data_IF_621111255458
#
_entry.id   IF_621111255458
#
_cell.length_a   1.000
_cell.length_b   1.000
_cell.length_c   1.000
_cell.angle_alpha   90.00
_cell.angle_beta   90.00
_cell.angle_gamma   90.00
#
_symmetry.space_group_name_H-M   'P 1'
#
loop_
_entity.id
_entity.type
_entity.pdbx_description
1 polymer ?
#
# COMPACT_ATOMS: atom_id res chain seq x y z
N UNK A 1 -44.66 5.37 -10.46
CA UNK A 1 -43.30 6.05 -11.16
C UNK A 1 -42.63 6.83 -10.25
N UNK A 2 -43.29 7.97 -9.42
CA UNK A 2 -42.14 8.85 -9.22
C UNK A 2 -41.44 7.92 -8.01
N UNK A 3 -41.66 6.81 -7.12
CA UNK A 3 -40.82 6.87 -5.85
C UNK A 3 -39.67 5.40 -6.86
N UNK A 4 -39.54 4.84 -7.58
CA UNK A 4 -38.12 4.22 -8.27
C UNK A 4 -37.36 5.34 -8.62
N UNK A 5 -37.63 6.78 -9.26
CA UNK A 5 -36.83 7.59 -9.74
C UNK A 5 -36.34 8.36 -8.49
N UNK A 6 -37.13 8.36 -7.48
CA UNK A 6 -36.20 9.03 -6.11
C UNK A 6 -35.50 8.18 -5.08
N UNK A 7 -35.56 6.95 -5.25
CA UNK A 7 -34.48 5.63 -4.80
C UNK A 7 -33.25 6.19 -5.76
N UNK A 8 -33.04 5.36 -6.72
CA UNK A 8 -32.21 5.98 -7.90
C UNK A 8 -30.97 7.10 -7.67
N UNK A 9 -31.65 8.36 -7.25
CA UNK A 9 -30.95 9.60 -7.44
C UNK A 9 -30.32 9.70 -5.61
N UNK A 10 -31.06 8.88 -4.99
CA UNK A 10 -30.53 8.85 -4.14
C UNK A 10 -29.70 7.86 -3.64
N UNK A 11 -29.25 6.73 -4.47
CA UNK A 11 -28.01 5.85 -4.65
C UNK A 11 -27.12 6.49 -5.08
N UNK A 12 -27.30 7.19 -5.98
CA UNK A 12 -26.32 8.13 -7.16
C UNK A 12 -25.39 9.28 -6.10
N UNK A 13 -26.43 9.72 -5.29
CA UNK A 13 -25.55 10.99 -4.25
C UNK A 13 -24.83 9.92 -2.87
N UNK A 14 -25.40 8.78 -3.02
CA UNK A 14 -24.45 8.19 -1.64
C UNK A 14 -22.94 7.37 -2.42
N UNK A 15 -22.80 7.48 -3.16
CA UNK A 15 -21.96 6.89 -4.33
C UNK A 15 -20.34 7.54 -3.80
N UNK A 16 -20.42 8.98 -3.57
CA UNK A 16 -19.37 9.66 -2.84
C UNK A 16 -19.04 9.57 -1.59
N UNK A 17 -19.37 8.99 -0.78
CA UNK A 17 -19.61 8.68 0.66
C UNK A 17 -18.61 7.56 0.27
N UNK A 18 -18.58 6.36 -0.18
CA UNK A 18 -17.54 5.51 -0.08
C UNK A 18 -16.67 5.67 -0.61
N UNK A 19 -15.79 6.61 -0.05
CA UNK A 19 -14.55 7.33 -0.23
C UNK A 19 -13.60 6.37 -1.57
N UNK A 20 -12.51 7.05 -2.28
CA UNK A 20 -11.72 6.62 -3.10
C UNK A 20 -11.21 4.97 -2.30
N UNK A 21 -11.30 3.95 -2.86
CA UNK A 21 -10.34 3.06 -2.43
C UNK A 21 -9.14 3.22 -2.66
N UNK A 22 -8.32 2.83 -1.05
CA UNK A 22 -6.95 3.54 -1.13
C UNK A 22 -6.19 1.47 -1.05
N UNK A 23 -5.57 1.64 -1.95
CA UNK A 23 -4.49 0.34 -1.61
C UNK A 23 -4.09 0.53 -0.77
N UNK A 24 -4.14 -0.59 0.10
CA UNK A 24 -2.81 -0.77 1.41
C UNK A 24 -2.52 -2.52 1.42
N UNK A 25 -1.10 -2.43 1.94
CA UNK A 25 -0.55 -3.79 2.34
C UNK A 25 -0.24 -3.58 3.74
N UNK A 26 -1.29 -4.16 4.95
CA UNK A 26 -1.16 -4.26 6.36
C UNK A 26 -0.35 -5.67 6.14
N UNK A 27 1.33 -5.49 6.50
CA UNK A 27 1.96 -6.56 7.10
C UNK A 27 2.22 -6.64 8.73
N UNK A 28 1.24 -7.74 9.44
CA UNK A 28 1.55 -8.02 10.29
C UNK A 28 2.72 -9.20 11.17
N UNK A 29 4.04 -8.38 11.16
CA UNK A 29 5.01 -8.99 11.54
C UNK A 29 4.60 -9.44 13.49
N UNK A 30 4.09 -10.74 13.65
CA UNK A 30 4.32 -10.95 15.40
C UNK A 30 6.00 -11.38 15.31
N UNK A 31 6.49 -10.63 15.95
CA UNK A 31 8.16 -10.69 16.22
C UNK A 31 8.04 -10.54 18.11
N UNK A 32 8.11 -11.69 18.60
CA UNK A 32 7.73 -11.70 20.40
C UNK A 32 9.12 -11.39 20.88
N UNK A 33 9.73 -9.81 20.84
CA UNK A 33 10.77 -10.05 21.68
C UNK A 33 10.45 -9.48 22.92
N UNK A 34 10.56 -10.51 23.83
CA UNK A 34 10.89 -10.16 25.55
C UNK A 34 9.45 -9.27 26.04
N UNK A 35 8.29 -9.63 26.02
CA UNK A 35 7.24 -9.42 26.98
C UNK A 35 6.22 -9.62 26.08
N UNK A 36 5.03 -10.53 26.88
CA UNK A 36 3.93 -10.56 26.09
C UNK A 36 2.63 -9.64 25.87
N UNK A 37 2.54 -8.96 24.39
CA UNK A 37 1.70 -8.19 23.92
C UNK A 37 1.73 -7.39 23.49
N UNK A 38 2.72 -6.66 22.99
CA UNK A 38 3.95 -6.02 21.94
C UNK A 38 3.55 -6.17 20.64
N UNK A 39 2.75 -5.74 19.72
CA UNK A 39 2.53 -5.89 18.67
C UNK A 39 3.51 -4.97 17.90
N UNK A 40 4.17 -5.38 17.62
CA UNK A 40 4.83 -3.95 16.81
C UNK A 40 4.87 -4.47 15.06
N UNK A 41 3.83 -3.51 14.90
CA UNK A 41 3.69 -3.36 13.46
C UNK A 41 5.08 -2.45 13.18
N UNK A 42 5.75 -2.76 12.16
CA UNK A 42 6.64 -2.25 11.38
C UNK A 42 5.87 -1.25 10.00
N UNK A 43 5.76 0.20 10.21
CA UNK A 43 5.09 1.00 9.22
C UNK A 43 5.58 0.85 8.17
N UNK A 44 5.26 0.19 7.04
CA UNK A 44 6.00 0.25 6.10
C UNK A 44 5.03 1.13 4.95
N UNK A 45 5.70 2.36 4.10
CA UNK A 45 5.04 3.11 3.20
C UNK A 45 3.62 2.41 2.35
N UNK A 46 2.83 3.07 2.35
CA UNK A 46 1.96 2.13 1.58
C UNK A 46 1.62 3.02 -0.01
N UNK A 47 2.33 4.15 -0.64
CA UNK A 47 2.36 4.76 -1.16
C UNK A 47 3.81 5.54 -1.66
N UNK A 48 4.24 6.01 -3.34
CA UNK A 48 5.25 7.02 -3.87
C UNK A 48 5.34 8.30 -2.75
N UNK A 49 4.10 8.85 -2.34
CA UNK A 49 4.04 10.37 -1.50
C UNK A 49 4.50 9.49 -0.34
N UNK A 50 4.38 8.34 0.56
CA UNK A 50 4.82 8.21 1.94
C UNK A 50 5.95 7.20 1.69
N UNK A 51 6.46 6.75 1.10
CA UNK A 51 7.94 6.65 0.53
C UNK A 51 8.60 7.57 0.90
N UNK A 52 8.83 8.65 0.06
CA UNK A 52 9.33 10.07 0.00
C UNK A 52 9.43 10.68 1.17
N UNK A 53 8.26 10.63 1.65
CA UNK A 53 7.86 11.36 3.35
C UNK A 53 8.75 10.67 4.31
N UNK A 54 9.12 9.08 4.33
CA UNK A 54 9.93 8.27 5.48
C UNK A 54 11.19 8.23 4.77
N UNK A 55 11.79 9.24 3.52
CA UNK A 55 13.00 9.50 2.76
C UNK A 55 13.28 8.07 2.43
N UNK A 56 12.85 7.28 1.96
CA UNK A 56 13.19 6.31 1.27
C UNK A 56 13.23 6.28 -0.37
N UNK A 57 14.31 5.37 -0.67
CA UNK A 57 14.85 5.80 -1.77
C UNK A 57 14.34 4.89 -3.19
N UNK A 58 14.70 5.61 -4.15
CA UNK A 58 13.99 4.29 -5.21
C UNK A 58 15.22 3.78 -5.78
N UNK A 59 15.18 2.46 -6.52
CA UNK A 59 16.62 1.34 -6.27
C UNK A 59 15.90 0.52 -7.48
N UNK A 60 17.04 -0.04 -8.49
CA UNK A 60 17.06 -0.34 -9.47
C UNK A 60 16.62 -1.76 -8.82
N UNK A 61 15.03 -2.40 -9.55
CA UNK A 61 14.82 -3.97 -9.37
C UNK A 61 15.51 -4.66 -10.07
N UNK A 62 15.96 -6.06 -9.32
CA UNK A 62 16.39 -6.98 -10.30
C UNK A 62 15.36 -7.50 -11.16
N UNK A 63 15.98 -7.90 -11.87
CA UNK A 63 15.00 -9.22 -12.94
C UNK A 63 13.90 -9.53 -12.69
N UNK A 64 12.87 -9.67 -12.63
CA UNK A 64 11.70 -10.57 -12.19
C UNK A 64 10.49 -11.06 -13.26
N UNK A 65 9.58 -11.95 -12.51
CA UNK A 65 8.62 -12.44 -13.63
C UNK A 65 8.23 -11.56 -14.63
N UNK A 66 8.08 -11.90 -15.68
CA UNK A 66 7.46 -11.26 -16.84
C UNK A 66 5.89 -10.67 -16.56
N UNK A 67 5.62 -9.59 -16.38
CA UNK A 67 4.10 -8.70 -16.04
C UNK A 67 4.19 -7.86 -14.74
N UNK A 68 5.95 -7.91 -13.92
CA UNK A 68 5.75 -7.33 -12.82
C UNK A 68 7.09 -6.21 -13.10
N UNK A 69 6.93 -6.06 -14.24
CA UNK A 69 7.86 -4.73 -14.91
C UNK A 69 7.96 -3.22 -14.58
N UNK A 70 6.67 -2.91 -14.00
CA UNK A 70 6.26 -1.56 -13.92
C UNK A 70 6.00 -1.07 -12.48
N UNK A 71 6.54 -2.03 -11.47
CA UNK A 71 6.65 -2.39 -10.00
C UNK A 71 7.96 -1.16 -9.87
N UNK A 72 7.68 -0.24 -8.98
CA UNK A 72 9.05 0.39 -8.65
C UNK A 72 9.20 0.07 -7.38
N UNK A 73 10.73 0.07 -7.16
CA UNK A 73 11.02 -0.61 -5.76
C UNK A 73 11.74 0.49 -5.05
N UNK A 74 11.17 0.51 -3.80
CA UNK A 74 11.42 1.54 -2.31
C UNK A 74 12.33 1.13 -1.38
N UNK A 75 13.28 1.73 -0.62
CA UNK A 75 14.36 0.77 0.28
C UNK A 75 14.45 2.17 1.25
N UNK A 76 14.72 1.76 2.46
CA UNK A 76 15.33 2.40 3.34
C UNK A 76 16.74 2.79 2.77
N UNK A 77 17.13 3.52 3.24
CA UNK A 77 18.67 4.16 2.81
C UNK A 77 19.88 3.75 3.30
N UNK A 78 19.59 3.18 4.29
CA UNK A 78 20.70 2.10 5.05
C UNK A 78 20.11 0.67 5.12
N UNK A 79 19.30 0.24 4.48
CA UNK A 79 18.78 -0.97 4.87
C UNK A 79 17.64 -1.37 3.78
N UNK A 80 18.74 -2.40 3.45
CA UNK A 80 17.70 -2.87 2.08
C UNK A 80 17.09 -4.79 2.65
N UNK A 81 16.59 -4.84 3.71
CA UNK A 81 16.46 -5.68 4.40
C UNK A 81 14.70 -5.92 3.69
N UNK A 82 14.38 -5.14 3.65
CA UNK A 82 12.74 -5.14 3.15
C UNK A 82 12.52 -3.88 2.65
N UNK A 83 11.95 -4.25 0.88
CA UNK A 83 11.87 -3.10 0.12
C UNK A 83 10.29 -2.67 -0.07
N UNK A 84 9.88 -1.98 -0.38
CA UNK A 84 8.47 -1.76 -1.00
C UNK A 84 8.19 -2.05 -2.59
N UNK A 85 7.24 -2.28 -2.93
CA UNK A 85 7.13 -2.55 -4.66
C UNK A 85 5.30 -1.92 -4.89
N UNK A 86 5.85 -0.67 -5.50
CA UNK A 86 4.44 0.13 -5.89
C UNK A 86 3.76 -0.13 -6.91
N UNK A 87 2.95 0.06 -7.61
CA UNK A 87 2.35 -0.49 -8.89
C UNK A 87 2.44 1.44 -9.24
N UNK A 88 1.71 1.46 -10.70
CA UNK A 88 1.54 2.87 -11.29
C UNK A 88 0.16 3.28 -11.03
N UNK A 89 -0.49 2.40 -10.07
CA UNK A 89 -1.75 3.11 -9.85
C UNK A 89 -1.23 4.06 -8.07
N UNK A 90 0.18 3.77 -7.68
CA UNK A 90 0.87 4.48 -6.38
C UNK A 90 0.84 4.01 -5.96
N UNK A 91 0.00 2.53 -5.37
CA UNK A 91 -0.33 2.38 -3.99
C UNK A 91 1.01 1.06 -4.19
N UNK A 92 0.42 0.62 -2.67
CA UNK A 92 2.05 -0.52 -2.46
C UNK A 92 1.20 -2.16 -2.92
N UNK A 93 2.47 -2.30 -4.20
CA UNK A 93 1.66 -3.73 -4.51
C UNK A 93 2.25 -5.09 -4.36
N UNK A 94 3.41 -4.91 -3.26
CA UNK A 94 3.96 -5.78 -2.57
C UNK A 94 5.19 -5.60 -1.66
N UNK A 95 6.07 -6.67 -1.67
CA UNK A 95 7.16 -6.64 -0.84
C UNK A 95 8.42 -7.31 -1.57
N UNK A 96 9.59 -7.15 -1.45
CA UNK A 96 10.67 -7.67 -1.88
C UNK A 96 11.55 -7.41 -0.40
N UNK A 97 11.71 -8.84 0.04
CA UNK A 97 12.51 -9.40 0.95
C UNK A 97 14.07 -10.13 0.34
N UNK A 98 15.03 -9.70 1.17
CA UNK A 98 16.75 -9.88 0.87
C UNK A 98 16.97 -11.72 1.53
#
# INVERSE_FOLDING_TARGET
MATYRTLILLCFLAAPAIGAWQGGLNVRFDITVVGIGVTAFIELPQSNATAAEKSWVQVTRPEGPAGLASLVMWCPPTDYTVCVLIDDTGYIAGLQVA
#
